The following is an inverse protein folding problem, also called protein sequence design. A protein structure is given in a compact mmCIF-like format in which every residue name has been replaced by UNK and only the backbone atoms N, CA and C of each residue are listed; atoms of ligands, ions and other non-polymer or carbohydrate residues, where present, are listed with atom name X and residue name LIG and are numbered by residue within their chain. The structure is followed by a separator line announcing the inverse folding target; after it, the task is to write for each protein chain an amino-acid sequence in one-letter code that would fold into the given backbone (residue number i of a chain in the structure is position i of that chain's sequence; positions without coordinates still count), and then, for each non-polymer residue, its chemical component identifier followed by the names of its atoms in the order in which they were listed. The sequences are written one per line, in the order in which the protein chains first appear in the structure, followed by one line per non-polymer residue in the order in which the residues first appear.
data_IF_769280447770
#
_entry.id   IF_769280447770
#
_cell.length_a   1.000
_cell.length_b   1.000
_cell.length_c   1.000
_cell.angle_alpha   90.00
_cell.angle_beta   90.00
_cell.angle_gamma   90.00
#
_symmetry.space_group_name_H-M   'P 1'
#
loop_
_entity.id
_entity.type
_entity.pdbx_description
1 polymer ?
#
# COMPACT_ATOMS: atom_id res chain seq x y z
N UNK A 1 55.37 -25.66 37.26
CA UNK A 1 55.56 -27.21 37.19
C UNK A 1 54.38 -27.34 36.94
N UNK A 2 54.70 -28.58 35.03
CA UNK A 2 54.02 -29.07 34.86
C UNK A 2 52.09 -29.43 34.88
N UNK A 3 51.57 -29.29 33.67
CA UNK A 3 51.92 -29.90 32.24
C UNK A 3 50.70 -29.03 32.00
N UNK A 4 50.77 -29.34 30.55
CA UNK A 4 49.79 -29.51 28.99
C UNK A 4 49.54 -31.34 29.24
N UNK A 5 48.26 -30.78 28.71
CA UNK A 5 47.77 -32.22 28.03
C UNK A 5 45.93 -31.68 27.53
N UNK A 6 46.23 -31.07 25.98
CA UNK A 6 45.44 -32.12 25.31
C UNK A 6 44.03 -32.00 24.77
N UNK A 7 43.63 -31.76 23.52
CA UNK A 7 43.19 -32.14 22.53
C UNK A 7 41.41 -32.25 22.88
N UNK A 8 40.35 -31.24 22.11
CA UNK A 8 39.14 -31.56 22.03
C UNK A 8 39.02 -30.88 20.58
N UNK A 9 39.16 -31.10 19.39
CA UNK A 9 38.60 -30.66 18.32
C UNK A 9 37.05 -30.83 18.04
N UNK A 10 36.43 -30.05 18.45
CA UNK A 10 34.73 -30.00 18.36
C UNK A 10 34.41 -29.33 17.22
N UNK A 11 34.32 -29.80 16.37
CA UNK A 11 33.17 -29.48 15.34
C UNK A 11 33.17 -28.22 15.02
N UNK A 12 33.21 -27.55 14.09
CA UNK A 12 32.29 -26.19 13.11
C UNK A 12 31.20 -26.55 13.00
N UNK A 13 30.28 -26.15 14.00
CA UNK A 13 28.73 -25.88 13.46
C UNK A 13 28.65 -24.24 13.30
N UNK A 14 28.94 -23.33 12.00
CA UNK A 14 28.96 -22.29 11.81
C UNK A 14 27.29 -21.72 12.48
N UNK A 15 27.14 -21.08 13.57
CA UNK A 15 25.39 -20.84 13.83
C UNK A 15 25.25 -19.92 12.81
N UNK A 16 25.59 -19.59 11.68
CA UNK A 16 25.19 -18.39 10.48
C UNK A 16 24.09 -19.30 9.88
N UNK A 17 23.50 -20.48 9.69
CA UNK A 17 23.03 -20.99 9.01
C UNK A 17 21.49 -21.08 9.70
N UNK A 18 21.27 -20.84 11.15
CA UNK A 18 19.75 -20.78 11.56
C UNK A 18 19.32 -19.39 11.48
N UNK A 19 19.86 -18.83 11.20
CA UNK A 19 19.96 -17.16 11.16
C UNK A 19 18.96 -16.45 9.76
N UNK A 20 19.50 -17.19 8.84
CA UNK A 20 18.63 -16.86 7.48
C UNK A 20 17.01 -17.23 7.05
N UNK A 21 16.43 -17.84 8.00
CA UNK A 21 15.34 -18.25 7.77
C UNK A 21 14.38 -17.22 8.53
N UNK A 22 14.65 -16.77 10.11
CA UNK A 22 14.44 -15.61 10.81
C UNK A 22 14.02 -14.43 10.22
N UNK A 23 15.54 -13.61 9.54
CA UNK A 23 15.49 -12.39 8.87
C UNK A 23 14.38 -12.30 7.54
N UNK A 24 14.08 -13.23 6.84
CA UNK A 24 13.51 -13.34 5.44
C UNK A 24 11.99 -12.58 6.53
N UNK A 25 11.69 -13.45 7.59
CA UNK A 25 10.31 -13.52 7.75
C UNK A 25 9.85 -11.62 8.65
N UNK A 26 11.14 -11.31 9.28
CA UNK A 26 11.05 -9.62 9.75
C UNK A 26 11.01 -8.72 8.80
N UNK A 27 11.66 -8.96 7.46
CA UNK A 27 11.86 -7.92 6.17
C UNK A 27 10.67 -7.66 5.82
N UNK A 28 9.66 -8.61 5.94
CA UNK A 28 8.04 -8.32 5.16
C UNK A 28 7.32 -7.64 6.09
N UNK A 29 7.29 -6.14 6.46
CA UNK A 29 6.53 -5.92 7.01
C UNK A 29 5.91 -5.61 5.86
N UNK A 30 4.14 -5.72 5.81
CA UNK A 30 3.38 -4.94 4.91
C UNK A 30 3.48 -3.75 5.12
N UNK A 31 4.14 -2.82 4.17
CA UNK A 31 3.90 -1.19 4.07
C UNK A 31 2.34 -1.06 3.72
N UNK A 32 1.76 -0.99 4.66
CA UNK A 32 0.16 -0.28 4.18
C UNK A 32 0.41 1.32 4.25
N UNK A 33 0.83 2.26 3.02
CA UNK A 33 0.41 3.26 3.15
C UNK A 33 -1.34 4.12 4.00
N UNK A 34 -0.32 4.53 4.06
CA UNK A 34 -1.54 5.55 5.16
C UNK A 34 -2.78 5.90 3.67
N UNK A 35 -4.01 5.95 4.20
CA UNK A 35 -5.41 5.58 3.66
C UNK A 35 -5.23 7.71 2.92
N UNK A 36 -4.81 8.10 1.58
CA UNK A 36 -4.55 9.42 1.77
C UNK A 36 -5.90 9.95 2.32
N UNK A 37 -6.08 11.59 3.35
CA UNK A 37 -7.00 12.25 2.97
C UNK A 37 -8.32 12.26 1.97
N UNK A 38 -9.09 11.69 1.94
CA UNK A 38 -10.09 12.15 0.70
C UNK A 38 -10.77 14.00 1.06
N UNK A 39 -10.36 14.56 0.40
CA UNK A 39 -11.02 15.92 -0.24
C UNK A 39 -12.62 15.87 0.01
N UNK A 40 -12.95 16.61 0.41
CA UNK A 40 -14.21 17.03 0.35
C UNK A 40 -15.31 17.60 -1.37
N UNK A 41 -16.20 16.98 -1.47
CA UNK A 41 -16.51 17.31 -2.93
C UNK A 41 -16.05 18.97 -3.41
N UNK A 42 -16.48 19.81 -2.68
CA UNK A 42 -16.39 21.26 -2.89
C UNK A 42 -14.79 21.58 -3.27
N UNK A 43 -13.68 21.08 -1.99
CA UNK A 43 -12.12 20.80 -2.17
C UNK A 43 -11.85 20.22 -3.79
N UNK A 44 -12.22 19.19 -4.03
CA UNK A 44 -12.37 18.24 -4.94
C UNK A 44 -12.26 18.75 -6.46
N UNK A 45 -13.77 19.55 -6.50
CA UNK A 45 -13.99 20.73 -7.60
C UNK A 45 -12.93 22.10 -7.86
N UNK A 46 -12.65 22.51 -6.61
CA UNK A 46 -11.62 23.83 -7.06
C UNK A 46 -10.28 22.93 -7.73
N UNK A 47 -9.73 21.81 -7.86
CA UNK A 47 -8.48 21.02 -8.34
C UNK A 47 -8.63 20.54 -9.27
N UNK A 48 -9.91 20.63 -10.00
CA UNK A 48 -10.23 20.20 -11.59
C UNK A 48 -9.85 21.25 -12.39
N UNK A 49 -9.37 21.09 -13.27
CA UNK A 49 -8.76 21.92 -14.51
C UNK A 49 -9.16 22.14 -15.91
N UNK A 50 -10.27 22.87 -16.17
CA UNK A 50 -10.84 22.72 -17.44
C UNK A 50 -10.29 23.71 -18.24
N UNK A 51 -10.42 23.36 -19.43
CA UNK A 51 -10.15 24.38 -21.04
C UNK A 51 -10.91 25.39 -21.18
N UNK A 52 -10.69 26.34 -21.86
CA UNK A 52 -11.50 27.77 -22.24
C UNK A 52 -12.96 26.98 -22.82
N UNK A 53 -13.94 27.28 -22.57
CA UNK A 53 -15.17 27.02 -23.31
C UNK A 53 -15.97 25.56 -22.85
N UNK A 54 -15.36 25.54 -21.70
CA UNK A 54 -16.06 23.84 -21.05
C UNK A 54 -16.72 24.91 -19.70
N UNK A 55 -17.75 23.77 -19.25
CA UNK A 55 -18.13 24.37 -17.94
C UNK A 55 -18.17 22.36 -17.28
N UNK A 56 -17.96 22.36 -15.73
CA UNK A 56 -18.59 21.64 -15.06
C UNK A 56 -19.47 21.55 -13.82
N UNK A 57 -20.09 20.81 -13.68
CA UNK A 57 -20.99 20.79 -12.83
C UNK A 57 -20.95 19.36 -11.72
N UNK A 58 -21.13 19.65 -10.42
CA UNK A 58 -21.34 18.62 -9.70
C UNK A 58 -22.96 17.76 -9.49
N UNK A 59 -23.19 16.55 -9.76
CA UNK A 59 -24.14 16.08 -10.37
C UNK A 59 -24.69 14.84 -8.66
N UNK A 60 -23.95 14.08 -8.14
CA UNK A 60 -23.40 13.72 -7.36
C UNK A 60 -21.65 13.36 -6.74
N UNK A 61 -22.34 13.36 -5.47
CA UNK A 61 -21.00 12.90 -4.62
C UNK A 61 -21.62 12.26 -2.86
N UNK A 62 -20.69 11.44 -2.53
CA UNK A 62 -20.37 10.77 -1.01
C UNK A 62 -21.77 11.71 -0.52
N UNK A 63 -22.59 11.04 0.69
CA UNK A 63 -22.56 9.16 0.60
C UNK A 63 -23.56 8.50 -0.79
N UNK A 64 -23.88 8.84 -1.90
CA UNK A 64 -24.79 9.06 -2.88
C UNK A 64 -24.08 7.90 -3.97
N UNK A 65 -22.72 7.97 -3.88
CA UNK A 65 -22.16 7.56 -4.50
C UNK A 65 -20.73 7.80 -4.17
N UNK A 66 -19.80 6.18 -3.86
CA UNK A 66 -18.60 6.10 -3.34
C UNK A 66 -17.86 4.92 -3.87
N UNK A 67 -16.42 5.29 -4.82
CA UNK A 67 -15.78 4.38 -5.29
C UNK A 67 -16.61 3.79 -6.76
N UNK A 68 -17.31 4.71 -7.31
CA UNK A 68 -17.49 4.34 -8.91
C UNK A 68 -15.66 3.23 -9.82
N UNK A 69 -16.17 2.45 -9.96
CA UNK A 69 -15.67 1.57 -11.08
C UNK A 69 -16.07 2.37 -12.69
N UNK A 70 -17.25 1.92 -12.98
CA UNK A 70 -18.25 1.96 -14.69
C UNK A 70 -19.04 3.39 -14.21
N UNK A 71 -19.20 3.73 -15.34
CA UNK A 71 -20.31 4.97 -15.41
C UNK A 71 -21.23 4.72 -17.19
N UNK A 72 -22.60 4.35 -16.78
CA UNK A 72 -23.14 4.00 -18.39
C UNK A 72 -24.32 5.16 -18.82
N UNK A 73 -24.65 5.37 -19.57
CA UNK A 73 -25.99 5.98 -20.24
C UNK A 73 -26.88 4.91 -21.14
N UNK A 74 -28.02 4.61 -20.85
CA UNK A 74 -28.86 3.82 -21.43
C UNK A 74 -29.72 4.64 -22.85
N UNK A 75 -30.41 3.87 -23.54
CA UNK A 75 -31.18 4.20 -24.64
C UNK A 75 -32.42 5.56 -24.42
N UNK A 76 -32.88 5.59 -23.17
CA UNK A 76 -33.75 6.82 -22.39
C UNK A 76 -32.47 7.66 -22.08
N UNK A 77 -31.45 7.58 -21.41
CA UNK A 77 -30.23 8.71 -21.21
C UNK A 77 -30.43 8.67 -19.67
N UNK A 78 -30.77 7.72 -19.28
CA UNK A 78 -30.61 7.63 -17.53
C UNK A 78 -29.34 7.05 -17.25
N UNK A 79 -28.70 7.88 -15.85
CA UNK A 79 -27.09 7.08 -15.71
C UNK A 79 -27.73 6.22 -14.85
N UNK A 80 -25.89 5.29 -14.91
CA UNK A 80 -25.93 4.37 -13.55
C UNK A 80 -24.18 4.03 -13.51
#
# INVERSE_FOLDING_TARGET
MKSVKRGLRANIISPVLLAGNVWVVFCQQIQNPPIPDFYTPEESMKRIKLQEGFKLNLVASEPIINEPVVIEWDANGRFY
#
